data_IF_088318584721
#
_entry.id   IF_088318584721
#
_cell.length_a   1.000
_cell.length_b   1.000
_cell.length_c   1.000
_cell.angle_alpha   90.00
_cell.angle_beta   90.00
_cell.angle_gamma   90.00
#
_symmetry.space_group_name_H-M   'P 1'
#
loop_
_entity.id
_entity.type
_entity.pdbx_description
1 polymer ?
#
# COMPACT_ATOMS: atom_id res chain seq x y z
N UNK A 1 -3.80 -7.16 36.95
CA UNK A 1 -5.14 -7.21 36.64
C UNK A 1 -5.25 -5.37 35.73
N UNK A 2 -4.76 -5.09 34.90
CA UNK A 2 -4.42 -3.88 34.27
C UNK A 2 -5.52 -3.82 33.33
N UNK A 3 -6.55 -2.63 33.71
CA UNK A 3 -6.98 -2.29 33.00
C UNK A 3 -6.86 -1.91 31.35
N UNK A 4 -6.81 -2.74 29.81
CA UNK A 4 -6.96 -2.64 29.00
C UNK A 4 -8.24 -2.00 28.08
N UNK A 5 -8.26 -1.37 27.30
CA UNK A 5 -9.52 -0.50 26.88
C UNK A 5 -10.38 -1.78 25.98
N UNK A 6 -11.68 -1.87 26.22
CA UNK A 6 -12.43 -2.85 25.66
C UNK A 6 -12.51 -2.49 24.37
N UNK A 7 -11.54 -3.12 23.64
CA UNK A 7 -11.87 -2.98 21.98
C UNK A 7 -12.31 -4.72 21.58
N UNK A 8 -13.06 -4.84 20.74
CA UNK A 8 -13.59 -6.03 20.62
C UNK A 8 -12.84 -6.66 19.35
N UNK A 9 -11.74 -5.89 18.65
CA UNK A 9 -10.72 -6.80 18.11
C UNK A 9 -9.72 -7.38 18.46
N UNK A 10 -9.73 -7.22 19.82
CA UNK A 10 -8.66 -8.02 20.90
C UNK A 10 -8.91 -9.06 21.55
N UNK A 11 -10.64 -9.31 21.91
CA UNK A 11 -11.36 -10.22 21.83
C UNK A 11 -11.27 -11.47 21.10
N UNK A 12 -11.49 -11.12 19.84
CA UNK A 12 -11.70 -12.15 18.79
C UNK A 12 -10.38 -12.44 18.97
N UNK A 13 -8.67 -11.89 18.74
CA UNK A 13 -7.52 -12.42 18.30
C UNK A 13 -7.17 -13.60 19.34
N UNK A 14 -7.96 -13.09 21.06
CA UNK A 14 -7.59 -13.92 21.66
C UNK A 14 -8.16 -15.65 21.73
N UNK A 15 -8.84 -15.71 20.75
CA UNK A 15 -9.97 -17.46 20.03
C UNK A 15 -8.87 -17.80 19.31
N UNK A 16 -8.71 -16.82 18.37
CA UNK A 16 -7.96 -17.79 17.18
C UNK A 16 -6.17 -18.31 17.92
N UNK A 17 -5.85 -17.29 18.36
CA UNK A 17 -4.20 -17.78 18.56
C UNK A 17 -4.62 -18.60 20.52
N UNK A 18 -5.83 -18.93 20.38
CA UNK A 18 -5.54 -19.66 21.54
C UNK A 18 -4.25 -20.63 22.47
N UNK A 19 -3.65 -21.56 20.89
CA UNK A 19 -2.32 -21.89 21.22
C UNK A 19 -1.30 -21.33 21.96
N UNK A 20 -1.10 -19.87 21.47
CA UNK A 20 -0.20 -19.49 22.16
C UNK A 20 -0.06 -18.77 23.70
N UNK A 21 -0.87 -18.85 24.27
CA UNK A 21 -1.48 -18.61 25.66
C UNK A 21 -0.56 -19.79 26.99
N UNK A 22 0.28 -20.83 25.80
CA UNK A 22 0.53 -22.33 26.49
C UNK A 22 2.21 -21.73 26.48
N UNK A 23 2.86 -20.96 25.81
CA UNK A 23 4.16 -20.08 26.19
C UNK A 23 4.07 -19.43 27.55
N UNK A 24 2.88 -18.69 28.00
CA UNK A 24 3.14 -18.24 29.21
C UNK A 24 2.94 -18.84 30.68
N UNK A 25 2.56 -20.64 30.29
CA UNK A 25 2.35 -21.25 31.24
C UNK A 25 3.62 -21.94 32.26
N UNK A 26 3.57 -21.46 33.17
CA UNK A 26 4.78 -21.63 34.15
C UNK A 26 4.52 -23.42 34.15
N UNK A 27 5.86 -24.40 33.39
CA UNK A 27 5.27 -25.02 34.05
C UNK A 27 5.83 -26.33 35.42
N UNK A 28 7.17 -25.05 35.37
CA UNK A 28 8.00 -25.87 36.36
C UNK A 28 9.13 -24.71 37.47
N UNK A 29 8.67 -24.11 37.84
CA UNK A 29 9.02 -22.75 38.76
C UNK A 29 10.47 -23.21 39.16
N UNK A 30 10.75 -23.83 39.47
CA UNK A 30 12.55 -23.83 39.51
C UNK A 30 13.53 -24.46 38.25
N UNK A 31 12.78 -24.37 37.35
CA UNK A 31 13.53 -24.10 36.03
C UNK A 31 13.49 -22.98 35.21
N UNK A 32 12.12 -22.51 35.38
CA UNK A 32 11.50 -21.92 34.43
C UNK A 32 11.33 -20.21 34.79
N UNK A 33 11.54 -20.17 36.27
CA UNK A 33 11.90 -18.52 36.94
C UNK A 33 12.98 -18.62 38.01
N UNK A 34 13.47 -17.37 37.75
CA UNK A 34 14.53 -16.83 38.63
C UNK A 34 14.06 -16.32 40.04
N UNK A 35 15.03 -16.37 40.91
CA UNK A 35 15.04 -15.39 42.24
C UNK A 35 14.77 -14.49 42.58
N UNK A 36 14.45 -13.54 40.66
CA UNK A 36 13.96 -11.97 40.14
C UNK A 36 12.66 -12.10 40.35
N UNK A 37 12.21 -13.35 40.05
CA UNK A 37 10.35 -13.40 39.36
C UNK A 37 10.88 -13.42 37.59
N UNK A 38 12.38 -13.39 37.06
CA UNK A 38 12.12 -13.34 35.68
C UNK A 38 12.31 -14.67 35.12
N UNK A 39 11.95 -14.77 33.78
CA UNK A 39 12.02 -16.11 33.05
C UNK A 39 13.22 -16.25 32.98
N UNK A 40 13.76 -17.70 33.63
CA UNK A 40 15.21 -18.33 33.32
C UNK A 40 15.29 -18.88 32.34
N UNK A 41 14.38 -19.18 31.27
CA UNK A 41 14.71 -19.30 29.49
C UNK A 41 13.56 -17.99 28.90
N UNK A 42 14.03 -17.09 28.53
CA UNK A 42 13.04 -16.67 27.53
C UNK A 42 12.81 -17.35 26.45
N UNK A 43 13.23 -18.20 25.60
CA UNK A 43 12.61 -18.89 24.51
C UNK A 43 12.07 -20.34 25.26
N UNK A 44 11.65 -20.18 26.35
CA UNK A 44 10.58 -21.16 27.02
C UNK A 44 9.65 -21.01 27.59
N UNK A 45 10.01 -19.43 28.44
CA UNK A 45 8.71 -19.04 28.99
C UNK A 45 8.39 -18.05 28.69
N UNK A 46 7.92 -17.27 28.29
CA UNK A 46 7.47 -16.29 27.50
C UNK A 46 6.26 -14.83 28.26
N UNK A 47 6.43 -14.09 28.27
CA UNK A 47 5.91 -12.75 29.45
C UNK A 47 4.36 -12.77 28.54
N UNK A 48 3.27 -12.64 28.88
CA UNK A 48 2.26 -12.25 28.68
C UNK A 48 2.51 -11.39 27.90
N UNK A 49 2.88 -10.29 28.15
CA UNK A 49 3.11 -9.15 27.12
C UNK A 49 3.43 -9.32 25.34
N UNK A 50 4.75 -10.25 25.35
CA UNK A 50 5.04 -10.68 24.22
C UNK A 50 4.21 -11.76 23.49
N UNK A 51 3.46 -12.44 24.07
CA UNK A 51 2.29 -13.47 23.54
C UNK A 51 1.15 -12.28 22.88
N UNK A 52 0.90 -11.03 23.84
CA UNK A 52 -0.18 -10.24 23.30
C UNK A 52 0.30 -9.85 22.25
N UNK A 53 1.80 -9.50 22.20
CA UNK A 53 2.12 -8.63 21.09
C UNK A 53 2.89 -9.74 19.66
N UNK A 54 3.15 -10.79 19.96
CA UNK A 54 2.91 -11.69 18.46
C UNK A 54 1.72 -11.90 18.09
N UNK A 55 0.30 -11.87 18.49
CA UNK A 55 -1.49 -12.26 18.44
C UNK A 55 -0.95 -10.96 17.77
N UNK A 56 -1.19 -9.62 18.12
CA UNK A 56 -1.42 -8.37 17.48
C UNK A 56 -1.01 -8.50 16.69
N UNK A 57 0.48 -8.82 16.43
CA UNK A 57 0.99 -8.82 15.12
C UNK A 57 -0.30 -9.99 13.64
N UNK A 58 -0.14 -11.10 14.40
CA UNK A 58 -0.47 -12.02 13.87
C UNK A 58 -2.32 -11.57 13.08
N UNK A 59 -2.99 -10.90 14.11
CA UNK A 59 -4.27 -10.20 13.93
C UNK A 59 -4.04 -9.23 12.43
N UNK A 60 -2.79 -8.45 12.54
CA UNK A 60 -2.41 -7.31 11.30
C UNK A 60 -2.26 -8.21 10.12
N UNK A 61 -1.41 -9.26 10.05
CA UNK A 61 -1.11 -9.35 8.72
C UNK A 61 -2.03 -9.87 7.45
N UNK A 62 -3.38 -10.60 7.84
CA UNK A 62 -4.54 -10.15 6.68
C UNK A 62 -5.22 -8.70 6.27
N UNK A 63 -4.60 -8.27 6.72
CA UNK A 63 -5.15 -6.12 6.42
C UNK A 63 -3.46 -5.70 6.22
N UNK A 64 -2.28 -6.33 6.52
CA UNK A 64 -1.65 -6.35 5.82
C UNK A 64 -1.14 -6.45 4.61
N UNK A 65 -1.48 -8.05 3.92
CA UNK A 65 -1.52 -8.44 3.06
C UNK A 65 -1.96 -7.90 1.91
N UNK A 66 -3.27 -7.02 2.25
CA UNK A 66 -4.05 -6.74 1.08
C UNK A 66 -3.58 -5.40 1.09
N UNK A 67 -2.58 -4.40 1.63
CA UNK A 67 -1.66 -3.42 1.32
C UNK A 67 -0.69 -3.78 0.47
N UNK A 68 -0.47 -5.35 0.18
CA UNK A 68 0.62 -5.06 -1.22
C UNK A 68 0.07 -5.07 -1.98
N UNK A 69 -1.05 -5.44 -2.76
CA UNK A 69 -1.74 -5.02 -4.13
C UNK A 69 -2.10 -3.33 -3.71
N UNK A 70 -2.08 -2.39 -2.83
CA UNK A 70 -1.94 -1.25 -3.56
C UNK A 70 -0.49 -0.52 -3.67
N UNK A 71 0.67 -1.44 -2.88
CA UNK A 71 1.94 -0.89 -3.16
C UNK A 71 2.09 -1.49 -4.82
N UNK A 72 2.21 -2.42 -5.07
CA UNK A 72 2.46 -2.96 -6.58
C UNK A 72 1.57 -1.65 -7.72
N UNK A 73 0.77 -1.14 -6.94
CA UNK A 73 0.29 -0.29 -7.68
C UNK A 73 1.45 0.98 -7.64
N UNK A 74 1.51 1.24 -6.72
CA UNK A 74 2.66 2.58 -6.29
C UNK A 74 3.35 2.73 -7.38
N UNK A 75 4.07 1.40 -7.31
CA UNK A 75 6.04 1.50 -7.22
C UNK A 75 6.18 1.05 -8.73
N UNK A 76 5.02 0.84 -9.48
CA UNK A 76 5.26 0.94 -11.27
C UNK A 76 5.10 1.76 -11.65
N UNK A 77 6.12 2.83 -11.40
CA UNK A 77 6.12 4.29 -11.93
C UNK A 77 6.96 4.23 -13.09
N UNK A 78 7.71 3.74 -13.98
CA UNK A 78 8.77 3.32 -14.64
C UNK A 78 7.72 3.45 -15.77
N UNK A 79 6.85 2.88 -15.75
CA UNK A 79 5.55 2.21 -17.50
C UNK A 79 5.19 3.71 -17.36
N UNK A 80 4.47 4.54 -16.45
CA UNK A 80 4.49 6.41 -17.07
C UNK A 80 5.33 7.08 -17.80
N UNK A 81 6.60 6.93 -16.95
CA UNK A 81 7.84 7.68 -17.44
C UNK A 81 7.66 7.13 -18.75
N UNK A 82 7.89 5.58 -19.45
CA UNK A 82 8.42 5.36 -20.61
C UNK A 82 7.31 5.63 -21.67
N UNK A 83 5.41 5.80 -21.08
CA UNK A 83 4.84 6.63 -21.97
C UNK A 83 5.12 7.78 -21.93
N UNK A 84 5.54 8.82 -21.42
CA UNK A 84 5.68 10.00 -21.20
C UNK A 84 6.65 10.75 -22.30
N UNK A 85 7.46 9.45 -22.60
CA UNK A 85 8.80 9.85 -23.84
C UNK A 85 8.23 9.90 -24.86
N UNK A 86 7.07 9.11 -25.12
CA UNK A 86 6.43 8.66 -26.11
C UNK A 86 5.18 9.87 -26.55
N UNK A 87 5.57 10.70 -25.80
CA UNK A 87 3.62 11.26 -25.76
C UNK A 87 4.78 12.94 -26.08
N UNK A 88 3.63 14.05 -26.48
CA UNK A 88 3.92 15.53 -26.61
C UNK A 88 3.98 16.00 -24.96
N UNK A 89 4.51 16.58 -24.69
CA UNK A 89 5.40 17.02 -23.21
C UNK A 89 4.81 18.28 -23.37
N UNK A 90 4.81 19.01 -24.45
CA UNK A 90 4.23 20.25 -24.18
C UNK A 90 3.13 20.82 -23.45
N UNK A 91 3.37 21.79 -22.10
CA UNK A 91 2.11 21.98 -21.77
C UNK A 91 2.59 23.84 -21.14
N UNK A 92 1.44 24.47 -21.90
CA UNK A 92 1.49 25.58 -21.82
C UNK A 92 2.62 26.42 -21.85
N UNK A 93 3.40 25.87 -23.14
CA UNK A 93 4.72 26.37 -23.78
C UNK A 93 5.86 26.13 -22.85
N UNK A 94 5.70 24.80 -21.54
CA UNK A 94 6.76 24.62 -21.62
C UNK A 94 6.92 22.78 -21.44
N UNK A 95 8.01 22.70 -21.92
CA UNK A 95 8.56 20.81 -21.77
C UNK A 95 8.89 20.46 -20.60
N UNK A 96 7.61 19.89 -20.21
CA UNK A 96 7.70 19.06 -19.27
C UNK A 96 8.68 17.63 -19.19
N UNK A 97 9.23 17.15 -18.05
CA UNK A 97 10.51 16.19 -18.28
C UNK A 97 9.58 14.79 -17.72
N UNK A 98 9.85 14.21 -18.27
CA UNK A 98 8.87 12.39 -18.20
C UNK A 98 9.28 11.74 -16.36
N UNK A 99 10.49 12.81 -16.46
CA UNK A 99 10.53 11.76 -14.96
C UNK A 99 9.28 13.02 -13.67
N UNK A 100 9.18 13.89 -14.29
CA UNK A 100 9.13 14.94 -13.34
C UNK A 100 7.05 14.79 -13.00
N UNK A 101 6.82 13.54 -13.42
CA UNK A 101 5.28 13.07 -13.28
C UNK A 101 4.71 12.68 -11.91
N UNK A 102 5.56 12.33 -11.68
CA UNK A 102 5.94 11.42 -9.65
C UNK A 102 5.37 12.68 -8.89
N UNK A 103 5.37 14.00 -9.25
CA UNK A 103 5.12 15.34 -8.68
C UNK A 103 4.12 15.38 -8.83
N UNK A 104 3.09 15.79 -9.69
CA UNK A 104 1.43 15.37 -9.55
C UNK A 104 0.76 14.44 -8.50
N UNK A 105 1.49 13.31 -8.76
CA UNK A 105 0.72 12.15 -7.45
C UNK A 105 1.66 13.00 -6.36
N UNK A 106 2.69 13.09 -5.78
CA UNK A 106 3.16 14.15 -4.42
C UNK A 106 1.68 14.99 -4.56
N UNK A 107 1.80 15.70 -5.27
CA UNK A 107 1.19 17.11 -5.29
C UNK A 107 -0.80 16.91 -4.47
N UNK A 108 -1.17 15.60 -5.06
CA UNK A 108 -2.38 15.42 -5.29
C UNK A 108 -2.12 14.77 -3.71
N UNK A 109 -1.67 13.86 -3.68
CA UNK A 109 -1.95 13.67 -1.80
C UNK A 109 -1.33 14.52 -0.78
N UNK A 110 -0.67 15.34 -0.88
CA UNK A 110 -0.76 16.70 -0.45
C UNK A 110 -1.87 17.99 -0.15
N UNK A 111 -2.54 17.66 -0.97
CA UNK A 111 -3.20 18.56 -1.30
C UNK A 111 -5.18 18.09 -0.72
N UNK A 112 -4.94 16.39 -0.97
CA UNK A 112 -6.16 15.84 -0.02
C UNK A 112 -5.41 15.69 1.42
N UNK A 113 -4.41 15.42 2.03
CA UNK A 113 -4.00 15.79 3.16
C UNK A 113 -4.62 16.87 3.58
N UNK A 114 -4.32 18.04 3.44
CA UNK A 114 -4.37 19.12 3.61
C UNK A 114 -5.97 19.44 3.92
N UNK A 115 -6.59 19.08 2.74
CA UNK A 115 -8.07 19.03 2.71
C UNK A 115 -9.27 18.20 3.78
N UNK A 116 -8.47 16.92 4.11
CA UNK A 116 -8.96 16.07 4.53
C UNK A 116 -8.84 16.80 6.18
N UNK A 117 -7.32 17.00 6.95
CA UNK A 117 -7.41 17.68 7.56
C UNK A 117 -7.79 18.70 8.28
N UNK A 118 -7.84 19.74 7.70
CA UNK A 118 -8.84 21.23 7.93
C UNK A 118 -10.01 21.18 7.75
N UNK A 119 -10.82 20.63 6.29
CA UNK A 119 -12.05 20.80 6.17
C UNK A 119 -12.58 19.75 6.47
N UNK A 120 -12.21 18.35 5.99
CA UNK A 120 -13.22 17.15 6.33
C UNK A 120 -13.32 16.49 7.76
N UNK A 121 -12.13 16.42 8.53
CA UNK A 121 -12.37 16.19 9.63
C UNK A 121 -12.86 16.95 10.59
N UNK A 122 -12.87 18.30 10.59
CA UNK A 122 -13.68 19.55 11.50
C UNK A 122 -15.30 19.36 11.50
N UNK A 123 -15.67 18.91 10.24
CA UNK A 123 -16.59 18.79 9.28
C UNK A 123 -17.59 17.59 9.76
N UNK A 124 -16.79 16.27 9.75
CA UNK A 124 -17.23 14.97 10.26
C UNK A 124 -17.40 14.69 11.86
N UNK A 125 -16.11 15.61 12.33
CA UNK A 125 -16.51 16.24 13.95
C UNK A 125 -17.79 16.82 14.40
N UNK A 126 -18.64 17.84 13.44
CA UNK A 126 -19.42 18.33 13.93
C UNK A 126 -20.66 17.44 13.43
N UNK A 127 -20.39 16.60 12.37
CA UNK A 127 -21.29 15.76 12.31
C UNK A 127 -22.15 14.29 13.28
N UNK A 128 -20.71 14.29 13.32
CA UNK A 128 -20.98 12.64 13.96
C UNK A 128 -20.90 13.05 15.55
N UNK A 129 -20.52 13.75 16.24
CA UNK A 129 -20.44 14.20 17.49
C UNK A 129 -19.12 13.67 18.18
N UNK A 130 -18.51 13.08 17.67
CA UNK A 130 -17.73 12.40 17.96
C UNK A 130 -15.92 13.27 18.30
N UNK A 131 -14.92 13.28 19.42
CA UNK A 131 -14.34 14.16 19.43
C UNK A 131 -13.17 13.75 18.20
N UNK A 132 -12.99 12.09 17.67
CA UNK A 132 -12.27 11.80 16.96
C UNK A 132 -12.86 11.73 15.54
N UNK A 133 -13.64 13.12 15.09
CA UNK A 133 -14.39 12.76 14.43
C UNK A 133 -13.93 12.64 12.49
N UNK A 134 -13.37 11.66 12.45
CA UNK A 134 -13.25 11.01 11.02
C UNK A 134 -13.57 9.72 10.60
N UNK A 135 -13.26 8.75 9.15
CA UNK A 135 -13.42 7.92 8.74
C UNK A 135 -12.45 7.19 9.37
N UNK A 136 -13.07 5.67 9.71
CA UNK A 136 -12.53 4.69 9.92
C UNK A 136 -11.52 4.21 9.85
N UNK A 137 -9.65 4.18 9.88
CA UNK A 137 -9.27 3.33 9.75
C UNK A 137 -9.22 2.47 8.26
N UNK A 138 -10.43 1.66 8.91
CA UNK A 138 -10.75 0.60 7.62
C UNK A 138 -11.42 0.79 6.33
N UNK A 139 -12.20 2.11 6.57
CA UNK A 139 -12.76 2.72 6.12
C UNK A 139 -12.11 3.60 4.62
N UNK A 140 -11.12 3.93 4.91
CA UNK A 140 -10.21 4.52 4.45
C UNK A 140 -9.03 3.81 3.62
N UNK A 141 -8.86 2.57 4.33
CA UNK A 141 -8.24 1.52 4.09
C UNK A 141 -8.78 0.55 2.73
N UNK A 142 -10.17 0.53 2.45
CA UNK A 142 -11.04 0.00 1.72
C UNK A 142 -10.94 1.17 0.51
N UNK A 143 -11.43 2.22 0.93
CA UNK A 143 -11.45 3.49 -0.56
C UNK A 143 -9.84 3.22 -1.01
N UNK A 144 -9.03 3.24 -0.36
CA UNK A 144 -7.31 3.38 -1.17
C UNK A 144 -7.15 1.77 -1.61
N UNK A 145 -7.96 0.50 -1.37
CA UNK A 145 -7.96 -0.54 -2.43
C UNK A 145 -8.29 -0.65 -3.69
N UNK A 146 -9.71 0.25 -3.69
CA UNK A 146 -11.00 0.33 -4.65
C UNK A 146 -10.29 1.51 -5.86
N UNK A 147 -9.86 2.76 -5.36
CA UNK A 147 -9.30 3.84 -6.05
C UNK A 147 -8.17 3.16 -7.29
N UNK A 148 -6.80 2.75 -6.88
CA UNK A 148 -5.81 2.03 -7.77
C UNK A 148 -6.49 1.23 -8.83
N UNK A 149 -7.59 0.86 -8.76
CA UNK A 149 -8.46 -0.52 -9.90
C UNK A 149 -8.73 0.43 -11.05
N UNK A 150 -9.33 2.00 -10.65
CA UNK A 150 -10.09 2.64 -11.45
C UNK A 150 -8.78 3.32 -11.77
N UNK A 151 -8.05 3.51 -11.19
CA UNK A 151 -6.69 4.63 -11.73
C UNK A 151 -5.82 3.15 -13.39
N UNK A 152 -5.84 2.20 -12.85
CA UNK A 152 -5.24 1.40 -13.42
C UNK A 152 -6.12 1.21 -14.62
N UNK A 153 -7.26 0.85 -14.51
CA UNK A 153 -8.06 0.78 -15.56
C UNK A 153 -8.29 2.14 -16.78
N UNK A 154 -8.18 3.26 -15.96
CA UNK A 154 -7.82 4.71 -16.61
C UNK A 154 -6.87 4.37 -17.75
N UNK A 155 -5.40 4.23 -16.82
CA UNK A 155 -4.08 4.12 -17.70
C UNK A 155 -4.33 2.96 -18.93
N UNK A 156 -5.36 2.01 -19.16
CA UNK A 156 -4.96 1.20 -19.97
C UNK A 156 -5.82 1.67 -21.03
N UNK A 157 -7.03 2.38 -20.64
CA UNK A 157 -7.84 2.98 -21.06
C UNK A 157 -6.73 3.96 -22.51
N UNK A 158 -5.74 4.97 -21.52
CA UNK A 158 -4.77 5.89 -22.18
C UNK A 158 -3.88 5.55 -22.96
N UNK A 159 -3.51 4.21 -22.81
CA UNK A 159 -2.53 3.86 -23.33
C UNK A 159 -2.87 2.51 -24.65
N UNK A 160 -4.33 2.57 -24.68
CA UNK A 160 -5.42 1.56 -25.55
C UNK A 160 -5.40 2.60 -26.75
N UNK A 161 -5.71 4.15 -26.12
CA UNK A 161 -6.27 5.44 -27.42
C UNK A 161 -4.37 5.48 -27.62
N UNK A 162 -3.46 5.53 -27.04
CA UNK A 162 -1.97 6.20 -27.08
C UNK A 162 -1.52 5.08 -28.56
N UNK A 163 -1.93 3.77 -28.47
CA UNK A 163 -1.31 2.59 -29.55
C UNK A 163 -1.83 3.22 -30.87
N UNK A 164 -3.52 3.28 -30.62
CA UNK A 164 -4.08 3.28 -31.52
C UNK A 164 -4.03 4.32 -32.37
N UNK A 165 -3.58 5.56 -31.86
CA UNK A 165 -2.94 6.70 -32.49
C UNK A 165 -1.59 6.40 -33.29
N UNK A 166 -0.85 6.03 -32.19
CA UNK A 166 0.54 5.19 -32.98
C UNK A 166 0.43 4.73 -34.21
N UNK A 167 -0.57 3.78 -34.27
CA UNK A 167 -0.70 3.07 -35.44
C UNK A 167 -1.11 4.13 -36.91
N UNK A 168 -2.32 5.00 -36.15
CA UNK A 168 -3.02 5.41 -37.73
C UNK A 168 -1.74 6.42 -38.17
N UNK A 169 -0.37 6.96 -37.00
CA UNK A 169 0.46 7.74 -38.17
C UNK A 169 1.87 7.15 -38.31
N UNK A 170 1.34 5.46 -37.94
CA UNK A 170 2.72 4.68 -39.02
C UNK A 170 3.67 4.52 -37.75
N UNK A 171 3.51 5.04 -37.04
CA UNK A 171 5.19 4.91 -35.90
C UNK A 171 5.26 3.57 -34.80
N UNK A 172 4.49 2.40 -35.62
CA UNK A 172 4.52 0.90 -34.80
C UNK A 172 6.01 0.62 -34.49
N UNK A 173 6.53 0.82 -35.90
CA UNK A 173 7.97 0.20 -35.84
C UNK A 173 9.26 1.47 -35.10
N UNK A 174 8.64 2.56 -34.51
CA UNK A 174 9.34 3.56 -34.14
C UNK A 174 9.26 3.71 -32.72
N UNK A 175 10.51 3.09 -31.99
CA UNK A 175 10.54 3.15 -30.46
C UNK A 175 11.06 4.55 -29.95
N UNK A 176 11.07 5.54 -30.92
CA UNK A 176 11.71 6.32 -30.25
C UNK A 176 10.80 7.69 -30.95
N UNK A 177 9.41 7.21 -31.51
CA UNK A 177 8.35 7.87 -32.00
C UNK A 177 7.51 8.70 -31.03
N UNK A 178 7.14 10.20 -31.44
CA UNK A 178 6.54 10.63 -30.38
C UNK A 178 5.09 11.02 -30.95
N UNK A 179 4.22 10.12 -30.71
CA UNK A 179 2.72 10.24 -30.87
C UNK A 179 2.08 11.55 -30.79
N UNK A 180 0.99 12.23 -31.58
CA UNK A 180 0.69 13.69 -30.96
C UNK A 180 -0.64 13.13 -30.44
N UNK A 181 -0.11 13.28 -29.14
CA UNK A 181 -0.82 12.60 -28.10
C UNK A 181 -0.45 13.47 -26.86
N UNK A 182 -1.00 14.31 -25.93
CA UNK A 182 -0.26 15.16 -24.74
C UNK A 182 -0.56 14.34 -23.59
N UNK A 183 0.93 14.81 -22.90
CA UNK A 183 1.09 14.06 -22.07
C UNK A 183 0.48 14.57 -20.29
N UNK A 184 -0.58 15.11 -20.90
CA UNK A 184 -1.98 15.54 -20.07
C UNK A 184 -2.93 14.38 -19.56
N UNK A 185 -2.79 13.07 -20.88
CA UNK A 185 -3.48 12.14 -20.57
C UNK A 185 -3.10 11.27 -19.42
N UNK A 186 -2.23 11.20 -19.24
CA UNK A 186 -1.19 10.32 -17.90
C UNK A 186 -1.60 11.04 -16.36
N UNK A 187 -2.65 12.22 -15.87
CA UNK A 187 -2.38 12.96 -15.16
C UNK A 187 -3.45 12.42 -14.70
N UNK A 188 -4.66 12.04 -15.11
CA UNK A 188 -5.79 11.63 -14.13
C UNK A 188 -5.71 10.50 -13.84
N UNK A 189 -5.01 9.14 -13.93
CA UNK A 189 -4.86 8.17 -13.49
C UNK A 189 -3.89 8.50 -12.44
N UNK A 190 -2.84 9.29 -12.54
CA UNK A 190 -1.59 9.52 -11.45
C UNK A 190 -2.04 10.40 -10.10
N UNK A 191 -3.62 11.34 -10.32
CA UNK A 191 -4.04 12.02 -9.48
C UNK A 191 -4.88 10.94 -8.73
N UNK A 192 -5.67 10.19 -9.28
CA UNK A 192 -6.36 8.79 -8.54
C UNK A 192 -5.31 8.25 -7.68
N UNK A 193 -4.32 7.55 -8.11
CA UNK A 193 -3.45 6.99 -7.85
C UNK A 193 -2.58 7.72 -6.79
N UNK A 194 -2.39 8.82 -6.63
CA UNK A 194 -2.07 9.98 -4.97
C UNK A 194 -3.15 9.68 -4.15
N UNK A 195 -4.55 10.23 -4.44
CA UNK A 195 -5.50 10.09 -4.04
C UNK A 195 -5.70 8.71 -2.97
N UNK A 196 -5.69 7.54 -3.97
CA UNK A 196 -5.48 6.27 -3.66
C UNK A 196 -4.62 6.09 -2.01
N UNK A 197 -3.39 6.16 -2.27
CA UNK A 197 -2.07 6.16 -1.46
C UNK A 197 -2.49 6.74 -0.35
N UNK A 198 -2.93 8.17 -0.43
CA UNK A 198 -3.63 9.31 0.72
C UNK A 198 -4.48 8.83 1.79
N UNK A 199 -5.55 7.87 1.00
CA UNK A 199 -6.16 7.10 1.81
C UNK A 199 -5.95 5.56 2.33
N UNK A 200 -5.01 4.45 1.65
CA UNK A 200 -4.68 3.67 1.79
C UNK A 200 -3.44 3.47 3.03
N UNK A 201 -2.55 4.78 2.67
CA UNK A 201 -1.03 4.28 3.69
C UNK A 201 -1.53 4.89 4.62
N UNK A 202 -2.04 6.47 4.91
CA UNK A 202 -2.76 6.87 6.37
C UNK A 202 -3.45 6.19 7.03
N UNK A 203 -4.47 4.95 6.34
CA UNK A 203 -5.26 4.29 7.26
C UNK A 203 -5.03 2.87 7.36
N UNK A 204 -3.50 2.17 7.04
CA UNK A 204 -2.84 1.31 7.43
C UNK A 204 -1.70 1.92 8.87
N UNK A 205 -0.94 2.51 8.42
CA UNK A 205 -0.45 3.39 9.59
C UNK A 205 -1.13 3.16 11.19
N UNK A 206 -2.37 4.56 10.81
CA UNK A 206 -3.36 4.46 11.78
C UNK A 206 -4.25 3.59 12.05
N UNK A 207 -4.48 1.98 11.85
CA UNK A 207 -4.82 0.78 11.90
C UNK A 207 -3.59 0.18 12.50
N UNK A 208 -2.61 0.13 12.60
CA UNK A 208 -1.22 -1.12 12.74
C UNK A 208 -0.99 0.06 14.21
N UNK A 209 -0.99 1.33 14.35
CA UNK A 209 -1.07 1.75 15.73
C UNK A 209 -1.89 1.74 16.76
N UNK A 210 -2.97 1.36 16.16
CA UNK A 210 -4.68 0.88 16.55
C UNK A 210 -4.67 -0.68 17.48
N UNK A 211 -3.60 -1.10 16.69
CA UNK A 211 -3.72 -2.61 16.81
C UNK A 211 -2.49 -2.59 17.74
N UNK A 212 -1.19 -2.69 17.76
CA UNK A 212 -0.17 -2.52 18.58
C UNK A 212 -0.26 -1.83 19.60
N UNK A 213 0.45 -2.41 20.44
CA UNK A 213 0.64 -1.64 21.95
C UNK A 213 2.05 -0.55 21.45
N UNK A 214 1.64 0.12 22.19
CA UNK A 214 2.96 1.40 22.22
C UNK A 214 4.60 0.96 22.05
N UNK A 215 4.89 -0.17 22.50
CA UNK A 215 6.16 -0.69 22.66
C UNK A 215 6.64 -1.60 20.97
N UNK A 216 5.50 -1.20 20.29
CA UNK A 216 5.61 -2.27 18.63
C UNK A 216 5.64 -0.83 17.88
N UNK A 217 5.31 0.22 18.23
CA UNK A 217 5.44 1.08 17.10
C UNK A 217 6.65 1.14 16.44
N UNK A 218 7.15 0.69 16.06
CA UNK A 218 8.99 0.39 15.26
C UNK A 218 7.79 -0.58 14.31
N UNK A 219 8.05 -1.65 14.79
CA UNK A 219 7.24 -2.60 14.33
C UNK A 219 6.27 -2.59 13.24
N UNK A 220 5.64 -1.56 13.68
CA UNK A 220 4.56 -1.25 12.67
C UNK A 220 5.17 -0.29 11.29
N UNK A 221 6.26 0.58 11.03
CA UNK A 221 6.52 1.22 10.59
C UNK A 221 7.51 0.09 9.48
N UNK A 222 8.19 -0.96 10.29
CA UNK A 222 9.63 -2.14 9.64
C UNK A 222 8.50 -2.83 8.26
N UNK A 223 6.49 -3.06 9.53
CA UNK A 223 5.71 -3.93 8.32
C UNK A 223 5.36 -3.39 7.45
N UNK A 224 5.08 -1.88 7.50
CA UNK A 224 4.58 -1.26 6.07
C UNK A 224 5.97 -0.98 4.87
N UNK A 225 7.21 -0.54 5.37
CA UNK A 225 8.20 -0.61 4.61
C UNK A 225 8.19 -1.93 4.15
N UNK A 226 8.56 -3.05 4.75
CA UNK A 226 8.56 -4.76 4.40
C UNK A 226 7.52 -4.62 3.64
N UNK A 227 6.47 -4.54 3.25
CA UNK A 227 5.49 -4.62 2.39
C UNK A 227 5.50 -3.58 1.10
N UNK A 228 5.91 -2.76 1.06
CA UNK A 228 6.64 -2.31 0.07
C UNK A 228 7.86 -3.12 -1.02
N UNK A 229 8.65 -3.46 -0.08
CA UNK A 229 9.72 -4.09 -0.77
C UNK A 229 9.16 -5.48 -1.00
N UNK A 230 8.54 -6.31 -0.33
CA UNK A 230 7.65 -7.10 -1.21
C UNK A 230 6.77 -6.89 -2.27
N UNK A 231 5.86 -5.60 -2.16
CA UNK A 231 5.70 -4.85 -3.54
C UNK A 231 6.36 -5.56 -4.30
N UNK A 232 7.84 -4.75 -4.46
CA UNK A 232 8.65 -4.60 -5.57
C UNK A 232 8.80 -5.70 -6.35
N UNK A 233 9.05 -6.93 -5.07
CA UNK A 233 9.82 -8.03 -5.29
C UNK A 233 8.78 -8.78 -6.55
N UNK A 234 7.21 -8.70 -5.77
CA UNK A 234 5.92 -9.22 -6.95
C UNK A 234 6.11 -8.47 -8.51
N UNK A 235 5.66 -7.00 -7.91
CA UNK A 235 5.83 -6.21 -9.35
C UNK A 235 6.72 -6.41 -10.39
N UNK A 236 8.24 -6.82 -9.58
CA UNK A 236 9.72 -6.99 -10.95
C UNK A 236 8.91 -8.57 -11.13
N UNK A 237 8.45 -9.12 -10.84
CA UNK A 237 8.54 -10.79 -10.70
C UNK A 237 7.15 -10.47 -12.03
N UNK A 238 6.15 -9.76 -11.93
CA UNK A 238 5.12 -9.72 -12.87
C UNK A 238 5.10 -9.34 -14.16
N UNK A 239 6.28 -8.44 -13.94
CA UNK A 239 6.65 -7.37 -15.30
C UNK A 239 7.91 -8.93 -16.25
N UNK A 240 8.92 -9.54 -15.38
CA UNK A 240 9.17 -10.41 -16.03
C UNK A 240 8.47 -11.58 -16.72
N UNK A 241 7.81 -12.10 -16.19
CA UNK A 241 6.61 -13.15 -16.36
C UNK A 241 5.68 -12.20 -18.23
N UNK A 242 5.29 -11.13 -17.60
CA UNK A 242 4.82 -10.54 -19.11
C UNK A 242 5.70 -10.50 -20.18
N UNK A 243 6.90 -10.19 -19.81
CA UNK A 243 8.13 -9.66 -20.45
C UNK A 243 8.04 -10.92 -21.55
N UNK A 244 8.29 -12.22 -20.74
CA UNK A 244 8.66 -13.73 -21.02
C UNK A 244 7.30 -14.52 -22.11
N UNK A 245 6.32 -14.33 -22.06
CA UNK A 245 5.10 -14.20 -22.17
C UNK A 245 5.24 -13.60 -23.91
N UNK A 246 5.47 -12.19 -24.19
CA UNK A 246 5.24 -11.18 -25.20
C UNK A 246 6.88 -12.13 -26.35
N UNK A 247 7.86 -11.99 -25.49
CA UNK A 247 8.75 -12.51 -26.05
C UNK A 247 9.02 -14.14 -26.77
N UNK A 248 7.98 -15.06 -26.36
CA UNK A 248 7.97 -16.04 -26.63
C UNK A 248 6.41 -16.33 -27.94
N UNK A 249 5.77 -15.37 -27.72
CA UNK A 249 4.66 -15.28 -28.79
C UNK A 249 5.44 -14.61 -29.76
N UNK A 250 6.39 -13.59 -29.82
CA UNK A 250 6.92 -12.91 -30.92
C UNK A 250 7.90 -14.09 -31.61
N UNK A 251 8.38 -14.92 -30.69
CA UNK A 251 9.02 -16.04 -31.34
C UNK A 251 8.54 -17.17 -32.16
N UNK A 252 6.95 -17.46 -31.88
CA UNK A 252 6.10 -18.39 -32.59
C UNK A 252 5.40 -17.80 -33.95
N UNK A 253 5.57 -16.54 -34.14
CA UNK A 253 5.00 -15.63 -34.89
C UNK A 253 5.99 -15.75 -36.48
N UNK A 254 7.36 -15.50 -35.69
CA UNK A 254 8.27 -15.19 -36.97
C UNK A 254 8.87 -16.52 -37.31
N UNK A 255 8.49 -18.16 -36.83
CA UNK A 255 8.01 -19.51 -37.17
C UNK A 255 7.25 -19.67 -39.05
N UNK A 256 6.52 -18.58 -38.54
CA UNK A 256 5.30 -19.24 -39.41
C UNK A 256 5.08 -18.35 -40.79
#
# INVERSE_FOLDING_TARGET
MLDYPNHPSLIFLNTLCRCLNRACIIIDPDRDVNLDVSASNPWRLCTVDQVESLKALLGVIPIWTTGIMMHINLNQNSFATLQAVTMDRIILNFELPAGSLNVFLVLTLTIWLTFYDRILLPLLARFTGRPRGGLSPKVRIGIGLLVPVAARAMSAVVETIRRKTAMEEGLEDEPDGVVNMSVVWLLPPKILLGLAEAFNSIGQIEFYYSQFPKSMSTIAVALFTFGTAVADLIGSGLVYVAGRVIHRREGELVLK
#
